data_IF_631470615774
#
_entry.id   IF_631470615774
#
_cell.length_a   1.000
_cell.length_b   1.000
_cell.length_c   1.000
_cell.angle_alpha   90.00
_cell.angle_beta   90.00
_cell.angle_gamma   90.00
#
_symmetry.space_group_name_H-M   'P 1'
#
loop_
_entity.id
_entity.type
_entity.pdbx_description
1 polymer ?
#
# COMPACT_ATOMS: atom_id res chain seq x y z
N UNK A 1 14.00 -10.51 76.30
CA UNK A 1 13.23 -10.01 76.71
C UNK A 1 14.24 -8.95 77.59
N UNK A 2 14.53 -7.61 77.43
CA UNK A 2 13.09 -6.94 78.01
C UNK A 2 12.51 -5.65 76.99
N UNK A 3 11.66 -5.33 77.88
CA UNK A 3 10.53 -4.34 76.96
C UNK A 3 11.19 -2.73 77.38
N UNK A 4 10.34 -2.00 76.46
CA UNK A 4 9.71 -0.72 76.72
C UNK A 4 10.72 0.88 75.96
N UNK A 5 10.36 1.15 75.25
CA UNK A 5 9.37 2.89 75.20
C UNK A 5 10.57 3.82 74.63
N UNK A 6 10.56 4.64 74.03
CA UNK A 6 10.97 5.90 73.90
C UNK A 6 9.60 6.18 72.85
N UNK A 7 8.83 7.14 72.67
CA UNK A 7 8.16 8.25 72.07
C UNK A 7 8.90 9.27 71.40
N UNK A 8 8.72 9.72 70.90
CA UNK A 8 8.98 11.21 70.17
C UNK A 8 8.21 11.59 68.87
N UNK A 9 6.84 12.68 69.07
CA UNK A 9 5.94 13.09 68.48
C UNK A 9 6.73 14.26 67.51
N UNK A 10 6.70 14.22 66.28
CA UNK A 10 7.15 15.38 65.04
C UNK A 10 5.86 15.69 64.73
N UNK A 11 4.91 16.56 64.45
CA UNK A 11 3.65 16.88 64.18
C UNK A 11 3.97 18.17 63.27
N UNK A 12 4.33 18.48 61.74
CA UNK A 12 4.38 19.22 60.88
C UNK A 12 3.13 19.44 59.86
N UNK A 13 1.84 19.80 60.57
CA UNK A 13 1.11 20.37 58.92
C UNK A 13 1.76 21.09 57.98
N UNK A 14 2.03 20.73 56.76
CA UNK A 14 1.88 21.54 55.71
C UNK A 14 0.64 21.62 55.13
N UNK A 15 0.23 23.08 54.69
CA UNK A 15 -1.18 23.78 54.45
C UNK A 15 -1.02 23.18 52.53
N UNK A 16 -1.67 22.72 52.23
CA UNK A 16 -2.13 21.74 51.11
C UNK A 16 -3.22 23.01 50.59
N UNK A 17 -1.99 24.32 49.69
CA UNK A 17 -3.20 25.31 48.78
C UNK A 17 -3.09 24.65 47.32
N UNK A 18 -4.52 24.69 47.18
CA UNK A 18 -4.80 23.92 45.76
C UNK A 18 -4.60 25.31 45.67
N UNK A 19 -3.88 24.80 44.29
CA UNK A 19 -3.92 25.75 42.94
C UNK A 19 -4.42 25.04 42.08
N UNK A 20 -5.45 25.29 41.95
CA UNK A 20 -6.27 24.87 40.53
C UNK A 20 -5.97 25.43 39.29
N UNK A 21 -5.36 24.66 38.60
CA UNK A 21 -4.45 24.57 37.30
C UNK A 21 -5.61 24.87 36.17
N UNK A 22 -6.02 25.36 35.61
CA UNK A 22 -6.89 25.19 34.42
C UNK A 22 -6.52 24.90 33.30
N UNK A 23 -7.52 23.07 33.85
CA UNK A 23 -7.14 22.21 32.41
C UNK A 23 -8.93 22.48 31.70
N UNK A 24 -8.40 23.67 30.52
CA UNK A 24 -9.60 24.02 30.24
C UNK A 24 -9.02 25.25 28.58
N UNK A 25 -7.95 24.67 28.30
CA UNK A 25 -7.64 25.05 27.16
C UNK A 25 -6.49 24.27 26.01
N UNK A 26 -6.81 23.00 25.93
CA UNK A 26 -6.33 22.00 25.20
C UNK A 26 -6.82 20.55 24.49
N UNK A 27 -8.12 21.42 24.32
CA UNK A 27 -9.62 20.76 23.32
C UNK A 27 -9.72 21.44 22.35
N UNK A 28 -9.84 22.92 21.98
CA UNK A 28 -9.65 23.29 20.54
C UNK A 28 -8.96 23.08 19.73
N UNK A 29 -7.57 22.36 19.85
CA UNK A 29 -6.46 22.42 19.08
C UNK A 29 -6.38 21.07 18.31
N UNK A 30 -6.82 19.90 18.65
CA UNK A 30 -7.38 18.77 18.61
C UNK A 30 -8.37 18.83 17.46
N UNK A 31 -9.50 19.53 17.41
CA UNK A 31 -10.04 19.50 16.47
C UNK A 31 -10.12 20.22 15.32
N UNK A 32 -9.09 21.25 15.82
CA UNK A 32 -8.79 21.78 14.01
C UNK A 32 -7.83 20.89 13.49
N UNK A 33 -7.33 19.99 13.97
CA UNK A 33 -6.24 19.01 12.68
C UNK A 33 -7.06 17.74 12.31
N UNK A 34 -8.29 17.39 13.35
CA UNK A 34 -9.28 16.61 12.86
C UNK A 34 -10.55 17.19 11.99
N UNK A 35 -9.95 18.08 11.83
CA UNK A 35 -11.31 19.03 10.85
C UNK A 35 -10.63 18.55 9.47
N UNK A 36 -9.38 19.43 9.16
CA UNK A 36 -8.59 19.34 8.22
C UNK A 36 -8.40 17.77 7.47
N UNK A 37 -8.23 16.71 8.14
CA UNK A 37 -8.31 15.51 7.89
C UNK A 37 -9.92 15.26 7.32
N UNK A 38 -10.52 15.29 7.84
CA UNK A 38 -12.02 15.36 7.24
C UNK A 38 -12.18 15.79 6.11
N UNK A 39 -11.91 17.28 6.07
CA UNK A 39 -12.42 18.00 5.05
C UNK A 39 -11.67 17.02 3.79
N UNK A 40 -10.63 16.57 3.65
CA UNK A 40 -9.71 16.07 2.68
C UNK A 40 -10.27 14.47 2.08
N UNK A 41 -11.30 13.88 3.06
CA UNK A 41 -11.95 12.69 2.95
C UNK A 41 -13.37 13.66 2.01
N UNK A 42 -13.86 14.48 1.80
CA UNK A 42 -14.67 14.63 1.13
C UNK A 42 -14.13 15.54 0.47
N UNK A 43 -13.38 16.26 -0.11
CA UNK A 43 -12.96 16.72 -1.05
C UNK A 43 -12.12 15.84 -2.18
N UNK A 44 -11.76 14.37 -1.83
CA UNK A 44 -11.31 13.43 -2.47
C UNK A 44 -12.62 12.37 -2.92
N UNK A 45 -13.65 12.31 -2.60
CA UNK A 45 -14.30 11.39 -2.90
C UNK A 45 -15.79 11.62 -4.15
N UNK A 46 -15.12 12.69 -4.95
CA UNK A 46 -15.40 13.93 -6.36
C UNK A 46 -14.27 13.22 -7.24
N UNK A 47 -12.65 12.58 -6.82
CA UNK A 47 -12.03 12.37 -7.65
C UNK A 47 -12.70 11.27 -8.28
N UNK A 48 -13.52 11.40 -9.72
CA UNK A 48 -13.52 10.30 -10.68
C UNK A 48 -12.29 9.72 -10.73
N UNK A 49 -12.36 8.25 -10.49
CA UNK A 49 -11.04 7.51 -10.80
C UNK A 49 -11.21 7.73 -12.26
N UNK A 50 -10.71 8.15 -12.89
CA UNK A 50 -10.38 8.02 -14.36
C UNK A 50 -9.91 6.55 -14.95
N UNK A 51 -11.06 5.78 -15.34
CA UNK A 51 -11.30 4.46 -15.54
C UNK A 51 -10.88 4.72 -17.19
N UNK A 52 -9.09 4.61 -17.22
CA UNK A 52 -8.43 4.33 -18.95
C UNK A 52 -8.92 3.06 -18.92
N UNK A 53 -10.42 2.58 -19.30
CA UNK A 53 -10.91 1.07 -19.73
C UNK A 53 -10.44 1.50 -21.37
N UNK A 54 -9.15 1.54 -21.69
CA UNK A 54 -8.45 0.98 -22.63
C UNK A 54 -9.32 0.00 -23.49
N UNK A 55 -10.49 0.13 -24.21
CA UNK A 55 -10.76 -0.70 -24.70
C UNK A 55 -10.09 -0.94 -26.13
N UNK A 56 -9.03 -1.91 -25.70
CA UNK A 56 -8.35 -2.12 -27.14
C UNK A 56 -8.81 -3.24 -28.34
N UNK A 57 -10.15 -2.50 -29.08
CA UNK A 57 -11.00 -3.05 -30.04
C UNK A 57 -9.98 -3.46 -31.61
N UNK A 58 -9.72 -5.24 -31.05
CA UNK A 58 -9.01 -5.82 -32.06
C UNK A 58 -10.55 -5.84 -33.50
N UNK A 59 -9.82 -5.19 -34.31
CA UNK A 59 -9.87 -5.35 -35.09
C UNK A 59 -9.48 -6.22 -36.18
N UNK A 60 -10.66 -7.22 -35.93
CA UNK A 60 -10.42 -8.40 -37.38
C UNK A 60 -10.43 -7.83 -38.55
N UNK A 61 -9.27 -7.53 -39.41
CA UNK A 61 -8.91 -7.39 -40.80
C UNK A 61 -9.08 -8.54 -41.27
N UNK A 62 -10.24 -8.86 -42.24
CA UNK A 62 -10.25 -10.06 -43.12
C UNK A 62 -9.00 -10.21 -43.94
N UNK A 63 -8.23 -10.92 -43.89
CA UNK A 63 -6.96 -10.88 -44.85
C UNK A 63 -7.29 -11.42 -46.08
N UNK A 64 -7.70 -10.79 -47.09
CA UNK A 64 -7.53 -11.60 -48.29
C UNK A 64 -6.07 -11.76 -48.95
N UNK A 65 -6.30 -12.94 -49.74
CA UNK A 65 -5.23 -13.85 -50.10
C UNK A 65 -4.69 -12.99 -51.39
N UNK A 66 -3.23 -13.15 -51.66
CA UNK A 66 -3.07 -13.51 -52.57
C UNK A 66 -1.39 -12.09 -53.22
N UNK A 67 -0.36 -13.30 -53.10
CA UNK A 67 1.11 -12.87 -53.63
C UNK A 67 2.20 -13.27 -52.59
N UNK A 68 2.17 -14.62 -53.57
CA UNK A 68 3.50 -15.40 -53.93
C UNK A 68 5.07 -14.80 -54.39
N UNK A 69 5.69 -14.65 -53.41
CA UNK A 69 7.13 -13.68 -53.96
C UNK A 69 7.73 -12.79 -52.66
N UNK A 70 9.41 -13.49 -52.65
CA UNK A 70 10.35 -12.77 -51.79
C UNK A 70 10.13 -13.02 -50.76
N UNK A 71 10.64 -14.42 -50.03
CA UNK A 71 11.01 -15.04 -48.90
C UNK A 71 12.22 -15.70 -48.79
N UNK A 72 13.15 -14.40 -48.39
CA UNK A 72 14.38 -14.85 -47.82
C UNK A 72 15.63 -13.49 -47.27
N UNK A 73 14.96 -12.42 -46.64
CA UNK A 73 15.79 -12.05 -45.83
C UNK A 73 14.67 -11.00 -44.85
N UNK A 74 14.64 -11.43 -44.07
CA UNK A 74 13.82 -11.37 -43.18
C UNK A 74 14.36 -12.25 -41.04
N UNK A 75 15.02 -13.20 -41.03
CA UNK A 75 15.22 -14.29 -40.23
C UNK A 75 16.12 -13.50 -39.36
N UNK A 76 16.96 -12.39 -39.48
CA UNK A 76 18.12 -12.41 -38.73
C UNK A 76 18.00 -11.18 -37.93
N UNK A 77 16.90 -10.40 -38.24
CA UNK A 77 16.68 -8.93 -37.18
C UNK A 77 16.02 -9.03 -35.79
N UNK A 78 15.10 -10.16 -35.58
CA UNK A 78 14.70 -9.85 -34.34
C UNK A 78 15.17 -10.74 -33.16
N UNK A 79 16.39 -11.25 -33.15
CA UNK A 79 16.93 -12.12 -32.43
C UNK A 79 17.99 -10.65 -31.59
N UNK A 80 18.37 -9.44 -32.44
CA UNK A 80 18.81 -8.76 -31.51
C UNK A 80 17.87 -7.92 -30.31
N UNK A 81 16.56 -7.77 -30.77
CA UNK A 81 16.09 -6.93 -30.48
C UNK A 81 15.85 -7.58 -28.96
N UNK A 82 15.22 -9.12 -28.90
CA UNK A 82 14.91 -9.60 -27.87
C UNK A 82 16.22 -9.28 -26.49
N UNK A 83 17.26 -9.43 -27.15
CA UNK A 83 18.67 -9.33 -26.39
C UNK A 83 18.58 -8.05 -25.63
N UNK A 84 18.35 -7.26 -25.99
CA UNK A 84 18.52 -5.66 -25.67
C UNK A 84 17.36 -5.36 -24.37
N UNK A 85 15.81 -6.07 -24.98
CA UNK A 85 14.90 -5.87 -23.73
C UNK A 85 14.83 -6.34 -22.02
N UNK A 86 15.87 -7.62 -22.72
CA UNK A 86 16.40 -8.35 -21.40
C UNK A 86 17.34 -7.86 -20.87
N UNK A 87 18.67 -7.13 -21.24
CA UNK A 87 19.56 -6.30 -20.64
C UNK A 87 18.89 -5.13 -19.80
N UNK A 88 17.95 -4.50 -20.33
CA UNK A 88 17.55 -3.02 -19.84
C UNK A 88 16.69 -3.62 -18.60
N UNK A 89 15.80 -4.48 -18.78
CA UNK A 89 15.27 -4.91 -17.73
C UNK A 89 16.12 -5.59 -16.42
N UNK A 90 17.40 -6.38 -17.02
CA UNK A 90 18.54 -6.36 -15.65
C UNK A 90 18.55 -5.28 -15.15
N UNK A 91 19.26 -4.60 -15.99
CA UNK A 91 19.33 -2.95 -15.02
C UNK A 91 18.59 -2.54 -14.64
N UNK A 92 17.04 -2.23 -14.56
CA UNK A 92 16.07 -1.72 -13.77
C UNK A 92 15.82 -2.62 -12.37
N UNK A 93 16.25 -3.96 -12.55
CA UNK A 93 16.25 -5.19 -11.64
C UNK A 93 17.17 -4.93 -10.89
N UNK A 94 18.43 -4.48 -11.15
CA UNK A 94 19.71 -4.23 -10.67
C UNK A 94 19.63 -2.90 -9.61
N UNK A 95 19.20 -2.02 -10.56
CA UNK A 95 18.77 -0.86 -9.63
C UNK A 95 17.65 -0.74 -8.70
N UNK A 96 16.52 -1.74 -8.65
CA UNK A 96 15.73 -1.72 -7.37
C UNK A 96 16.47 -2.51 -6.63
N UNK A 97 17.65 -3.64 -6.44
CA UNK A 97 18.12 -4.01 -5.41
C UNK A 97 19.75 -3.75 -4.77
N UNK A 98 19.94 -2.39 -5.79
CA UNK A 98 20.91 -1.44 -5.22
C UNK A 98 20.36 -0.30 -4.31
N UNK A 99 19.21 0.30 -4.54
CA UNK A 99 18.67 0.66 -4.46
C UNK A 99 17.04 0.98 -4.18
N UNK A 100 16.67 0.53 -3.04
CA UNK A 100 15.28 -0.11 -2.92
C UNK A 100 14.10 1.16 -3.20
N UNK A 101 14.77 2.58 -2.96
CA UNK A 101 13.98 3.98 -3.07
C UNK A 101 13.61 4.33 -4.61
N UNK A 102 14.61 4.14 -5.69
CA UNK A 102 14.14 3.55 -7.04
C UNK A 102 12.97 2.74 -7.09
N UNK A 103 12.20 1.84 -6.74
CA UNK A 103 11.14 1.37 -6.97
C UNK A 103 9.68 1.91 -6.91
N UNK A 104 10.08 3.10 -5.47
CA UNK A 104 9.08 3.67 -5.09
C UNK A 104 9.01 5.39 -6.20
N UNK A 105 10.04 5.45 -6.83
CA UNK A 105 10.56 6.47 -7.77
C UNK A 105 8.94 6.02 -9.16
N UNK A 106 9.67 4.25 -9.60
CA UNK A 106 9.23 3.39 -10.65
C UNK A 106 7.94 3.63 -10.97
N UNK A 107 7.01 3.29 -9.65
CA UNK A 107 5.96 3.20 -9.15
C UNK A 107 5.22 4.69 -9.23
N UNK A 108 5.76 5.55 -9.14
CA UNK A 108 5.11 7.12 -9.09
C UNK A 108 5.50 7.26 -10.43
N UNK A 109 6.38 7.42 -11.50
CA UNK A 109 6.63 7.33 -12.77
C UNK A 109 5.21 6.89 -13.65
N UNK A 110 5.25 5.08 -13.42
CA UNK A 110 3.95 4.29 -14.05
C UNK A 110 2.81 5.12 -13.94
N UNK A 111 2.49 5.54 -12.77
CA UNK A 111 0.90 6.19 -12.25
C UNK A 111 0.96 7.64 -12.76
N UNK A 112 2.00 8.53 -13.31
CA UNK A 112 1.88 10.06 -13.17
C UNK A 112 2.06 9.70 -15.36
N UNK A 113 1.98 8.53 -15.56
CA UNK A 113 2.37 8.39 -17.30
C UNK A 113 0.84 7.83 -17.19
N UNK A 114 -0.24 7.51 -16.66
CA UNK A 114 -1.21 6.56 -16.81
C UNK A 114 -1.07 4.83 -17.38
N UNK A 115 -0.03 4.30 -16.72
CA UNK A 115 1.05 3.13 -17.30
C UNK A 115 0.34 2.28 -16.36
N UNK A 116 0.06 1.03 -16.71
CA UNK A 116 -0.60 -0.33 -15.52
C UNK A 116 1.23 -0.91 -15.29
N UNK A 117 1.03 -2.04 -14.40
CA UNK A 117 2.37 -2.58 -14.11
C UNK A 117 3.25 -3.49 -15.46
N UNK A 118 1.57 -3.74 -16.43
CA UNK A 118 2.60 -4.35 -17.32
C UNK A 118 3.40 -3.59 -18.47
N UNK A 119 3.39 -2.30 -18.25
CA UNK A 119 4.47 -1.23 -18.71
C UNK A 119 5.56 -1.95 -18.48
N UNK A 120 6.70 -2.19 -17.29
CA UNK A 120 7.56 -3.02 -17.41
C UNK A 120 8.35 -3.77 -17.99
N UNK A 121 6.83 -3.68 -19.18
CA UNK A 121 7.64 -4.72 -20.22
C UNK A 121 7.85 -4.17 -20.90
N UNK A 122 7.79 -2.80 -21.48
CA UNK A 122 8.08 -2.01 -22.85
C UNK A 122 9.56 -1.13 -22.75
N UNK A 123 9.93 -1.62 -23.40
CA UNK A 123 11.69 -1.00 -23.52
C UNK A 123 11.98 0.45 -23.60
N UNK A 124 10.83 1.23 -24.27
CA UNK A 124 10.57 2.81 -24.10
C UNK A 124 10.38 3.16 -23.00
N UNK A 125 9.29 2.72 -21.98
CA UNK A 125 9.21 3.35 -20.63
C UNK A 125 10.61 3.06 -19.82
N UNK A 126 10.72 1.59 -20.02
CA UNK A 126 12.25 1.45 -19.08
C UNK A 126 13.40 2.16 -19.19
N UNK A 127 13.48 2.51 -20.44
CA UNK A 127 14.34 3.21 -20.75
C UNK A 127 14.87 4.62 -20.80
N UNK A 128 13.52 5.11 -21.07
CA UNK A 128 12.72 7.07 -19.98
C UNK A 128 13.24 7.03 -18.71
N UNK A 129 12.44 5.92 -17.90
CA UNK A 129 13.03 5.82 -16.52
C UNK A 129 14.40 5.51 -16.14
N UNK A 130 15.07 4.76 -16.75
CA UNK A 130 16.13 4.84 -16.47
C UNK A 130 17.00 5.90 -16.43
N UNK A 131 16.95 6.70 -18.01
CA UNK A 131 17.24 7.99 -17.92
C UNK A 131 17.32 9.52 -17.01
N UNK A 132 15.74 8.71 -16.51
CA UNK A 132 15.76 9.92 -15.25
C UNK A 132 16.14 9.68 -13.96
N UNK A 133 16.10 8.49 -13.85
CA UNK A 133 16.74 7.74 -12.60
C UNK A 133 18.27 8.72 -11.37
N UNK A 134 18.53 9.26 -12.58
CA UNK A 134 19.78 10.11 -11.57
C UNK A 134 19.13 11.21 -11.32
N UNK A 135 17.95 12.28 -11.51
CA UNK A 135 17.25 12.65 -11.13
C UNK A 135 16.49 12.77 -9.74
N UNK A 136 15.91 11.68 -9.62
CA UNK A 136 14.98 11.64 -8.82
C UNK A 136 15.43 12.21 -7.07
N UNK A 137 14.69 13.15 -6.43
CA UNK A 137 14.32 13.23 -5.36
C UNK A 137 14.71 12.10 -4.08
N UNK A 138 15.67 12.29 -3.51
CA UNK A 138 16.17 10.98 -2.21
C UNK A 138 15.40 11.94 -1.28
N UNK A 139 14.62 10.52 -0.74
CA UNK A 139 14.07 10.94 0.89
C UNK A 139 14.94 9.80 1.28
N UNK A 140 14.56 10.32 3.07
CA UNK A 140 14.81 9.43 3.87
C UNK A 140 13.78 8.22 4.07
N UNK A 141 14.52 6.59 4.04
CA UNK A 141 13.67 5.26 4.45
C UNK A 141 13.27 5.57 5.90
N UNK A 142 12.38 4.42 5.86
CA UNK A 142 12.04 4.52 7.36
C UNK A 142 13.34 3.64 8.41
N UNK A 143 14.06 4.39 9.59
CA UNK A 143 14.75 3.93 10.17
C UNK A 143 14.63 1.75 11.21
N UNK A 144 15.01 1.84 11.40
CA UNK A 144 15.15 0.04 12.00
C UNK A 144 14.02 0.40 13.44
N UNK A 145 14.26 1.71 13.68
CA UNK A 145 13.20 1.92 15.31
C UNK A 145 12.14 1.50 14.66
N UNK A 146 11.33 2.70 13.43
CA UNK A 146 10.15 2.85 13.25
C UNK A 146 9.80 1.90 12.73
N UNK A 147 10.38 0.85 11.65
CA UNK A 147 10.10 -0.49 11.09
C UNK A 147 9.62 -1.76 12.37
N UNK A 148 10.64 -1.48 13.38
CA UNK A 148 10.30 -2.49 14.53
C UNK A 148 8.87 -1.91 15.08
N UNK A 149 8.16 -0.74 15.29
CA UNK A 149 7.28 -0.21 15.66
C UNK A 149 6.20 -0.59 14.76
N UNK A 150 6.43 -0.57 13.74
CA UNK A 150 5.39 -0.67 12.65
C UNK A 150 5.30 -2.59 12.71
N UNK A 151 6.61 -3.36 12.79
CA UNK A 151 6.34 -4.90 12.76
C UNK A 151 5.44 -5.16 14.25
N UNK A 152 5.61 -4.35 14.99
CA UNK A 152 5.33 -4.56 16.65
C UNK A 152 3.24 -4.25 16.29
N UNK A 153 3.11 -3.14 16.06
CA UNK A 153 1.84 -3.09 15.38
C UNK A 153 0.78 -3.99 14.69
N UNK A 154 1.74 -4.71 13.56
CA UNK A 154 1.18 -5.65 13.14
C UNK A 154 0.89 -6.49 13.46
N UNK A 155 1.77 -7.43 14.55
CA UNK A 155 2.09 -8.28 15.57
C UNK A 155 0.43 -8.16 16.51
N UNK A 156 0.51 -6.89 17.32
CA UNK A 156 -0.29 -6.78 18.72
C UNK A 156 -2.17 -6.54 17.42
N UNK A 157 -2.03 -6.26 16.61
CA UNK A 157 -3.47 -5.55 15.74
C UNK A 157 -3.19 -6.20 14.08
N UNK A 158 -3.46 -7.41 13.61
CA UNK A 158 -3.36 -7.93 12.46
C UNK A 158 -4.17 -6.44 11.38
N UNK A 159 -5.07 -5.91 11.65
CA UNK A 159 -5.64 -5.21 10.97
C UNK A 159 -4.67 -3.88 10.48
N UNK A 160 -3.97 -3.88 11.58
CA UNK A 160 -3.07 -2.90 10.75
C UNK A 160 -2.15 -3.12 9.59
N UNK A 161 -1.67 -4.35 8.96
CA UNK A 161 -1.66 -4.39 7.47
C UNK A 161 -2.53 -4.46 6.40
N UNK A 162 -3.84 -4.59 6.57
CA UNK A 162 -4.94 -4.42 5.87
C UNK A 162 -4.84 -2.84 5.79
N UNK A 163 -4.74 -1.96 6.74
CA UNK A 163 -4.79 -0.30 6.56
C UNK A 163 -3.64 -0.29 5.98
N UNK A 164 -2.34 -0.79 6.73
CA UNK A 164 -0.92 -0.29 6.09
C UNK A 164 -0.67 -0.25 3.94
N UNK A 165 -1.49 -1.36 3.90
CA UNK A 165 -1.77 -1.33 2.22
C UNK A 165 -2.97 -0.83 1.42
N UNK A 166 -3.33 -0.05 2.43
CA UNK A 166 -5.10 0.83 1.73
C UNK A 166 -4.11 2.34 1.39
N UNK A 167 -3.11 2.66 2.81
CA UNK A 167 -2.83 3.81 2.81
C UNK A 167 -1.90 3.81 1.74
N UNK A 168 -1.03 2.70 1.23
CA UNK A 168 0.29 2.40 0.40
C UNK A 168 -0.36 3.00 -0.80
N UNK A 169 -1.46 1.94 -0.97
CA UNK A 169 -2.15 2.65 -2.59
C UNK A 169 -2.35 3.65 -3.00
N UNK A 170 -3.05 4.57 -1.67
CA UNK A 170 -3.35 5.66 -2.12
C UNK A 170 -2.19 6.60 -2.49
N UNK A 171 -0.99 6.54 -0.84
CA UNK A 171 -0.10 7.34 -0.96
C UNK A 171 0.75 7.23 -0.68
N UNK A 172 1.37 5.92 -1.27
CA UNK A 172 2.88 5.13 -1.91
C UNK A 172 2.63 5.06 -3.36
N UNK A 173 1.90 4.95 -4.06
CA UNK A 173 1.53 4.52 -5.39
C UNK A 173 1.54 3.12 -5.55
N UNK A 174 0.67 2.16 -4.52
CA UNK A 174 0.81 0.77 -4.18
C UNK A 174 2.11 0.09 -3.95
N UNK A 175 2.87 1.05 -3.32
CA UNK A 175 4.28 0.50 -2.66
C UNK A 175 3.94 -0.16 -1.25
N UNK A 176 3.50 -1.19 -1.21
CA UNK A 176 3.22 -1.81 0.22
C UNK A 176 4.52 -1.82 1.09
N UNK A 177 5.45 -2.42 0.60
CA UNK A 177 7.08 -2.38 1.19
C UNK A 177 7.30 -1.37 1.81
N UNK A 178 7.09 -1.50 3.55
CA UNK A 178 7.63 -0.15 3.94
C UNK A 178 8.94 0.52 4.34
N UNK A 179 10.09 -0.83 3.67
CA UNK A 179 11.53 -0.60 3.71
C UNK A 179 11.30 0.46 2.00
N UNK A 180 10.78 0.44 1.03
CA UNK A 180 11.07 1.48 0.33
C UNK A 180 10.29 2.93 0.19
N UNK A 181 9.61 2.87 1.03
CA UNK A 181 8.44 4.30 0.95
C UNK A 181 9.73 5.23 2.07
N UNK A 182 9.19 6.19 1.50
CA UNK A 182 9.42 7.31 3.04
C UNK A 182 8.82 7.28 3.91
N UNK A 183 9.97 7.55 5.00
CA UNK A 183 9.88 7.37 6.52
C UNK A 183 9.33 8.00 7.22
N UNK A 184 8.58 9.33 6.74
CA UNK A 184 7.48 10.14 6.87
C UNK A 184 6.53 9.25 6.62
N UNK A 185 5.92 9.19 5.91
CA UNK A 185 5.00 8.10 5.10
C UNK A 185 4.02 7.09 6.86
N UNK A 186 5.51 6.49 6.47
CA UNK A 186 5.00 5.36 7.44
C UNK A 186 5.09 5.74 8.91
N UNK A 187 5.30 6.88 9.72
CA UNK A 187 5.41 7.55 10.62
C UNK A 187 4.15 8.17 10.86
N UNK A 188 3.75 8.95 9.95
CA UNK A 188 2.58 9.34 10.00
C UNK A 188 1.03 8.50 10.12
N UNK A 189 1.25 7.14 9.50
CA UNK A 189 0.88 5.90 9.65
C UNK A 189 0.68 5.52 11.10
N UNK A 190 2.09 5.40 11.23
CA UNK A 190 1.75 4.77 12.96
C UNK A 190 1.22 5.95 13.63
N UNK A 191 1.45 7.18 13.53
CA UNK A 191 0.81 8.24 14.69
C UNK A 191 -0.49 8.27 14.48
N UNK A 192 -1.32 7.90 13.16
CA UNK A 192 -2.51 7.90 13.06
C UNK A 192 -3.45 6.58 13.68
N UNK A 193 -2.45 5.45 13.00
CA UNK A 193 -2.93 4.60 14.24
C UNK A 193 -3.03 4.28 15.53
N UNK A 194 -1.47 4.99 15.78
CA UNK A 194 -1.70 4.80 18.08
C UNK A 194 -2.81 5.81 18.37
N UNK A 195 -2.73 6.52 17.84
CA UNK A 195 -3.98 7.59 17.99
C UNK A 195 -5.44 6.93 17.54
N UNK A 196 -5.68 5.97 17.37
CA UNK A 196 -7.41 5.22 17.63
C UNK A 196 -7.70 6.02 15.88
N UNK A 197 -7.07 7.14 14.95
CA UNK A 197 -8.07 7.32 13.97
C UNK A 197 -8.21 6.88 12.62
N UNK A 198 -7.47 5.86 12.96
CA UNK A 198 -7.29 4.72 11.52
C UNK A 198 -9.66 3.76 12.00
N UNK A 199 -9.97 3.75 11.01
CA UNK A 199 -11.32 3.10 11.12
C UNK A 199 -10.69 1.67 11.97
N UNK A 200 -11.48 1.02 12.65
CA UNK A 200 -11.31 -0.59 13.59
C UNK A 200 -12.27 -1.50 12.53
N UNK A 201 -11.67 -2.41 11.93
CA UNK A 201 -12.08 -3.34 11.70
C UNK A 201 -11.86 -4.54 11.56
N UNK A 202 -13.70 -5.06 11.34
CA UNK A 202 -13.92 -6.75 11.61
C UNK A 202 -13.12 -7.42 10.76
N UNK A 203 -11.81 -8.28 11.05
CA UNK A 203 -11.07 -9.34 10.35
C UNK A 203 -11.89 -10.76 9.93
N UNK A 204 -11.35 -10.91 8.88
CA UNK A 204 -11.94 -12.16 8.35
C UNK A 204 -11.70 -13.28 9.52
N UNK A 205 -12.77 -14.10 10.33
CA UNK A 205 -12.28 -15.44 11.50
C UNK A 205 -12.09 -16.84 10.24
N UNK A 206 -11.96 -17.79 11.10
CA UNK A 206 -11.62 -18.89 10.54
C UNK A 206 -12.30 -19.50 9.64
N UNK A 207 -13.66 -19.39 9.76
CA UNK A 207 -14.89 -20.28 8.85
C UNK A 207 -14.47 -19.09 7.50
N UNK A 208 -14.88 -17.65 7.48
CA UNK A 208 -15.06 -17.17 6.42
C UNK A 208 -13.67 -17.27 5.16
N UNK A 209 -12.57 -17.35 6.38
CA UNK A 209 -10.92 -17.77 5.66
C UNK A 209 -11.56 -18.93 4.93
N UNK A 210 -11.74 -19.89 5.56
CA UNK A 210 -12.09 -21.27 4.82
C UNK A 210 -12.57 -21.42 3.50
N UNK A 211 -14.28 -20.11 3.76
CA UNK A 211 -15.06 -20.38 3.01
C UNK A 211 -14.24 -19.76 1.63
N UNK A 212 -13.56 -18.42 1.68
CA UNK A 212 -12.82 -17.83 0.73
C UNK A 212 -11.63 -18.33 0.35
N UNK A 213 -10.96 -19.40 0.66
CA UNK A 213 -9.86 -20.33 0.15
C UNK A 213 -10.28 -21.38 -0.48
N UNK A 214 -12.04 -22.02 -0.27
CA UNK A 214 -12.43 -23.02 -1.06
C UNK A 214 -12.76 -22.57 -2.21
N UNK A 215 -13.31 -21.37 -2.02
CA UNK A 215 -13.63 -20.82 -3.06
C UNK A 215 -12.30 -19.96 -4.43
N UNK A 216 -11.70 -19.74 -3.98
CA UNK A 216 -10.14 -19.44 -4.79
C UNK A 216 -9.62 -20.54 -5.36
N UNK A 217 -10.01 -22.24 -4.36
CA UNK A 217 -9.74 -23.22 -5.21
C UNK A 217 -10.43 -23.91 -6.44
N UNK A 218 -11.79 -23.56 -6.48
CA UNK A 218 -12.63 -23.53 -7.32
C UNK A 218 -11.94 -23.26 -9.07
N UNK A 219 -12.57 -23.34 -9.94
CA UNK A 219 -12.58 -23.22 -11.32
C UNK A 219 -12.58 -21.78 -11.63
N UNK A 220 -11.39 -21.26 -11.96
CA UNK A 220 -11.67 -19.87 -12.22
C UNK A 220 -11.88 -18.98 -10.39
N UNK A 221 -11.84 -19.13 -9.27
CA UNK A 221 -12.17 -18.56 -8.02
C UNK A 221 -11.02 -17.68 -7.86
N UNK A 222 -9.94 -18.43 -8.06
CA UNK A 222 -9.05 -17.47 -7.67
C UNK A 222 -8.83 -15.76 -8.48
N UNK A 223 -9.14 -16.58 -9.56
CA UNK A 223 -8.73 -15.22 -10.41
C UNK A 223 -10.00 -14.06 -10.46
N UNK A 224 -11.18 -14.61 -10.13
CA UNK A 224 -12.28 -13.73 -10.13
C UNK A 224 -11.87 -12.70 -8.85
N UNK A 225 -11.41 -13.44 -7.38
CA UNK A 225 -11.17 -13.06 -6.68
C UNK A 225 -9.82 -11.49 -6.45
N UNK A 226 -9.00 -12.05 -7.29
CA UNK A 226 -7.68 -11.05 -7.69
C UNK A 226 -8.08 -10.03 -9.10
N UNK A 227 -9.00 -10.29 -9.78
CA UNK A 227 -9.78 -9.02 -10.31
C UNK A 227 -10.49 -8.16 -9.71
N UNK A 228 -11.62 -8.69 -8.76
CA UNK A 228 -12.02 -8.14 -7.38
C UNK A 228 -11.39 -7.25 -6.58
N UNK A 229 -10.02 -7.59 -6.61
CA UNK A 229 -9.30 -6.67 -5.29
C UNK A 229 -8.54 -5.85 -6.31
N UNK A 230 -8.32 -5.91 -7.38
CA UNK A 230 -7.31 -5.26 -8.13
C UNK A 230 -8.26 -4.12 -8.85
N UNK A 231 -9.35 -4.49 -9.02
CA UNK A 231 -10.45 -4.08 -9.28
C UNK A 231 -10.73 -2.22 -8.13
N UNK A 232 -10.97 -2.85 -7.30
CA UNK A 232 -11.19 -2.36 -5.68
C UNK A 232 -10.06 -1.28 -5.50
N UNK A 233 -8.81 -1.87 -5.14
CA UNK A 233 -7.92 -1.50 -4.73
C UNK A 233 -6.63 -1.00 -5.70
N UNK A 234 -6.47 -1.52 -6.51
CA UNK A 234 -5.48 -1.70 -7.52
C UNK A 234 -4.57 -2.45 -7.80
N UNK A 235 -3.75 -2.68 -8.48
CA UNK A 235 -3.06 -3.87 -9.03
C UNK A 235 -1.95 -4.23 -7.91
N UNK A 236 -1.88 -5.45 -7.44
CA UNK A 236 -1.05 -5.91 -6.13
C UNK A 236 -1.11 -5.22 -5.38
N UNK A 237 -1.89 -5.02 -4.61
CA UNK A 237 -2.36 -4.12 -2.98
C UNK A 237 -3.01 -5.35 -2.66
N UNK A 238 -3.26 -5.96 -2.92
CA UNK A 238 -4.28 -7.65 -2.07
C UNK A 238 -3.18 -8.32 -1.48
N UNK A 239 -3.17 -8.35 0.08
CA UNK A 239 -2.52 -9.25 0.90
C UNK A 239 -3.19 -10.42 0.22
N UNK A 240 -2.25 -11.71 0.39
CA UNK A 240 -2.00 -13.50 0.10
C UNK A 240 -2.64 -13.88 1.10
N UNK A 241 -3.22 -13.63 2.18
CA UNK A 241 -3.53 -13.91 3.75
C UNK A 241 -5.02 -13.98 3.58
N UNK A 242 -5.87 -14.46 3.41
CA UNK A 242 -7.31 -13.87 3.69
C UNK A 242 -7.63 -13.58 4.92
N UNK A 243 -6.90 -13.92 5.98
CA UNK A 243 -7.30 -13.53 7.23
C UNK A 243 -7.00 -12.00 7.79
N UNK A 244 -5.96 -11.69 6.54
CA UNK A 244 -5.86 -9.72 6.98
C UNK A 244 -6.67 -9.05 6.26
N UNK A 245 -7.55 -9.56 5.66
CA UNK A 245 -9.09 -8.52 4.90
C UNK A 245 -10.01 -8.62 5.48
N UNK A 246 -10.68 -7.20 5.24
CA UNK A 246 -12.26 -6.57 6.12
C UNK A 246 -13.30 -8.01 5.80
N UNK A 247 -13.78 -8.71 7.15
CA UNK A 247 -14.91 -10.02 6.69
C UNK A 247 -16.03 -8.99 5.98
N UNK A 248 -16.57 -8.29 6.02
CA UNK A 248 -18.02 -7.23 5.73
C UNK A 248 -17.67 -7.37 3.48
N UNK A 249 -15.89 -7.03 3.53
CA UNK A 249 -15.27 -6.95 2.12
C UNK A 249 -15.34 -8.65 1.70
N UNK A 250 -15.44 -9.80 2.16
CA UNK A 250 -15.03 -11.12 2.11
C UNK A 250 -16.38 -11.70 1.76
N UNK A 251 -17.11 -10.91 3.01
CA UNK A 251 -19.10 -11.58 2.70
C UNK A 251 -19.70 -10.94 1.84
N UNK A 252 -19.12 -9.58 0.98
CA UNK A 252 -19.83 -9.01 -0.15
C UNK A 252 -19.37 -10.18 -1.11
N UNK A 253 -18.39 -9.86 -1.12
CA UNK A 253 -17.47 -10.66 -2.53
C UNK A 253 -18.35 -12.10 -2.90
N UNK A 254 -18.24 -12.70 -1.60
CA UNK A 254 -18.96 -14.34 -1.77
C UNK A 254 -20.47 -14.15 -2.28
N UNK A 255 -21.25 -13.24 -1.90
CA UNK A 255 -22.70 -13.41 -1.95
C UNK A 255 -22.95 -12.50 -3.25
N UNK A 256 -22.10 -11.56 -3.71
CA UNK A 256 -21.61 -11.62 -4.98
C UNK A 256 -21.67 -12.48 -6.39
N UNK A 257 -20.88 -13.49 -6.19
CA UNK A 257 -20.46 -14.49 -6.63
C UNK A 257 -21.60 -15.86 -6.76
N UNK A 258 -22.43 -15.78 -5.87
CA UNK A 258 -23.28 -16.95 -5.57
C UNK A 258 -24.67 -16.48 -5.96
N UNK A 259 -25.31 -14.76 -6.63
CA UNK A 259 -26.00 -14.69 -7.35
C UNK A 259 -25.80 -14.98 -8.48
#
# INVERSE_FOLDING_TARGET
MPVAKGRSAGVLRSPCRHARTPLFRMRFLLAAVVATCSQLQLAFSAMPMVRARGTLARHGMARAAQGEGAAEVTVKSNRNSSNNNNKKRQELTALFKSDPVSFYHWRKFLQQKGLGPAASQDEEVVQEFLASAGTFDRFEIASAEVLADFEKAQKEYPAATWLWHTVAAREAFGVANRKAVPAKLLQDFLQAYHAGSLEQLELVGDELAAQLNTFRKTNGGGGKWDDFCDTQFGEGVAPKDPKIWPADLVRRFLAEQSA
#
